data_IF_107462378668
#
_entry.id   IF_107462378668
#
_cell.length_a   1.000
_cell.length_b   1.000
_cell.length_c   1.000
_cell.angle_alpha   90.00
_cell.angle_beta   90.00
_cell.angle_gamma   90.00
#
_symmetry.space_group_name_H-M   'P 1'
#
loop_
_entity.id
_entity.type
_entity.pdbx_description
1 polymer ?
#
# COMPACT_ATOMS: atom_id res chain seq x y z
N UNK A 1 10.33 18.33 -9.52
CA UNK A 1 8.69 17.80 -9.12
C UNK A 1 8.30 17.81 -7.74
N UNK A 2 7.14 18.85 -7.17
CA UNK A 2 7.48 18.51 -6.14
C UNK A 2 6.33 17.07 -5.16
N UNK A 3 6.79 17.02 -4.12
CA UNK A 3 6.18 15.38 -3.76
C UNK A 3 4.73 15.34 -3.72
N UNK A 4 4.00 16.18 -3.86
CA UNK A 4 2.43 16.20 -4.28
C UNK A 4 2.47 16.03 -5.11
N UNK A 5 3.48 16.84 -6.77
CA UNK A 5 3.36 16.27 -7.44
C UNK A 5 4.13 14.61 -8.01
N UNK A 6 4.92 14.35 -7.40
CA UNK A 6 5.20 12.68 -7.56
C UNK A 6 4.14 11.49 -6.89
N UNK A 7 3.49 12.42 -6.00
CA UNK A 7 1.98 11.13 -5.70
C UNK A 7 1.07 11.33 -6.36
N UNK A 8 0.74 12.37 -6.73
CA UNK A 8 -0.37 12.28 -7.94
C UNK A 8 0.11 11.82 -8.99
N UNK A 9 1.48 11.92 -9.77
CA UNK A 9 2.22 11.31 -10.82
C UNK A 9 1.89 9.85 -10.78
N UNK A 10 2.33 8.98 -9.22
CA UNK A 10 2.20 7.78 -9.24
C UNK A 10 0.73 6.75 -8.89
N UNK A 11 -0.27 8.08 -8.11
CA UNK A 11 -1.48 7.87 -8.21
C UNK A 11 -2.02 7.76 -9.82
N UNK A 12 -1.62 8.61 -10.75
CA UNK A 12 -2.54 8.31 -11.75
C UNK A 12 -1.84 7.37 -12.80
N UNK A 13 -0.69 6.59 -12.40
CA UNK A 13 0.18 5.19 -12.85
C UNK A 13 -0.67 4.02 -12.27
N UNK A 14 -1.04 4.22 -10.57
CA UNK A 14 -2.04 3.25 -10.23
C UNK A 14 -3.40 2.80 -11.01
N UNK A 15 -3.95 4.13 -10.92
CA UNK A 15 -5.26 4.14 -11.23
C UNK A 15 -5.71 3.66 -12.89
N UNK A 16 -4.24 3.99 -13.81
CA UNK A 16 -4.96 3.17 -14.86
C UNK A 16 -4.68 2.00 -15.20
N UNK A 17 -3.90 1.55 -14.16
CA UNK A 17 -3.51 0.09 -13.86
C UNK A 17 -4.34 -0.89 -13.27
N UNK A 18 -5.26 -0.56 -11.89
CA UNK A 18 -5.68 -1.61 -11.13
C UNK A 18 -7.38 -0.73 -11.59
N UNK A 19 -7.88 -1.42 -12.36
CA UNK A 19 -9.52 -1.01 -12.60
C UNK A 19 -10.61 -2.40 -12.14
N UNK A 20 -10.29 -3.30 -11.53
CA UNK A 20 -10.81 -4.42 -11.46
C UNK A 20 -11.25 -4.03 -9.71
N UNK A 21 -12.55 -4.15 -9.79
CA UNK A 21 -13.06 -4.03 -8.22
C UNK A 21 -12.55 -5.55 -7.20
N UNK A 22 -12.62 -6.46 -7.69
CA UNK A 22 -11.96 -7.89 -7.26
C UNK A 22 -10.27 -7.36 -6.58
N UNK A 23 -9.41 -7.33 -7.33
CA UNK A 23 -8.28 -7.16 -7.69
C UNK A 23 -8.03 -6.16 -6.45
N UNK A 24 -8.56 -4.65 -6.88
CA UNK A 24 -8.31 -3.70 -5.06
C UNK A 24 -9.16 -4.40 -3.95
N UNK A 25 -9.99 -5.30 -3.98
CA UNK A 25 -10.41 -5.65 -2.75
C UNK A 25 -9.29 -6.56 -2.16
N UNK A 26 -8.86 -7.52 -2.83
CA UNK A 26 -7.89 -8.27 -2.26
C UNK A 26 -6.43 -7.56 -1.98
N UNK A 27 -6.00 -6.80 -2.41
CA UNK A 27 -5.03 -5.46 -2.24
C UNK A 27 -5.16 -4.88 -0.74
N UNK A 28 -6.18 -4.59 -0.97
CA UNK A 28 -6.81 -3.50 0.27
C UNK A 28 -6.66 -4.39 2.14
N UNK A 29 -7.05 -5.66 1.85
CA UNK A 29 -6.54 -7.17 2.81
C UNK A 29 -5.04 -7.25 2.36
N UNK A 30 -4.28 -7.87 1.67
CA UNK A 30 -3.42 -8.48 1.29
C UNK A 30 -2.11 -7.28 1.45
N UNK A 31 -1.92 -5.80 1.40
CA UNK A 31 -1.05 -4.64 1.39
C UNK A 31 -0.89 -4.48 3.10
N UNK A 32 -2.22 -4.42 3.36
CA UNK A 32 -2.13 -4.04 5.51
C UNK A 32 -1.07 -5.28 6.28
N UNK A 33 -1.22 -6.66 5.23
CA UNK A 33 -1.20 -8.03 6.23
C UNK A 33 0.35 -7.77 5.64
N UNK A 34 0.85 -7.43 4.50
CA UNK A 34 2.64 -7.46 4.34
C UNK A 34 3.03 -6.70 5.01
N UNK A 35 2.37 -5.50 4.63
CA UNK A 35 3.22 -4.54 6.06
C UNK A 35 3.21 -4.55 7.38
N UNK A 36 2.62 -5.14 8.04
CA UNK A 36 2.14 -5.69 9.33
C UNK A 36 3.19 -7.03 9.82
N UNK A 37 3.46 -7.74 8.62
CA UNK A 37 4.55 -8.57 8.58
C UNK A 37 5.24 -8.26 8.72
N UNK A 38 6.10 -7.59 8.16
CA UNK A 38 7.45 -6.44 8.01
C UNK A 38 7.75 -6.11 9.16
N UNK A 39 6.56 -5.20 9.53
CA UNK A 39 7.13 -4.51 11.01
C UNK A 39 7.22 -5.65 11.78
N UNK A 40 6.15 -6.76 12.18
CA UNK A 40 6.64 -7.80 13.26
C UNK A 40 7.85 -8.43 12.98
N UNK A 41 8.24 -9.02 12.25
CA UNK A 41 10.25 -8.93 11.67
C UNK A 41 11.44 -7.93 12.41
N UNK A 42 10.93 -6.89 11.95
CA UNK A 42 11.47 -5.75 12.29
C UNK A 42 11.34 -5.43 13.26
N UNK A 43 10.16 -5.43 14.55
CA UNK A 43 10.19 -5.32 15.99
C UNK A 43 11.50 -6.28 16.62
N UNK A 44 12.00 -7.31 15.97
CA UNK A 44 12.82 -8.44 16.53
C UNK A 44 14.51 -7.63 16.98
N UNK A 45 14.69 -6.60 15.82
CA UNK A 45 16.02 -5.81 16.01
C UNK A 45 15.56 -4.78 16.12
N UNK A 46 16.45 -4.50 17.92
CA UNK A 46 16.72 -3.58 18.46
C UNK A 46 17.89 -2.78 18.91
N UNK A 47 18.12 -1.74 18.97
CA UNK A 47 19.20 -1.06 19.53
C UNK A 47 18.91 0.23 20.90
N UNK A 48 20.02 0.39 21.33
CA UNK A 48 20.15 1.69 22.64
C UNK A 48 20.16 2.80 22.07
N UNK A 49 19.15 3.38 21.93
CA UNK A 49 19.22 4.92 21.35
C UNK A 49 18.97 5.67 22.31
N UNK A 50 19.90 6.50 23.21
CA UNK A 50 19.59 7.49 24.28
C UNK A 50 18.84 7.04 25.52
N UNK A 51 19.29 5.47 25.93
CA UNK A 51 18.74 5.21 26.91
C UNK A 51 17.27 4.15 26.63
N UNK A 52 16.87 4.90 25.52
CA UNK A 52 15.94 3.45 25.12
C UNK A 52 16.46 2.54 23.97
N UNK A 53 15.46 1.37 24.36
CA UNK A 53 15.62 0.06 23.43
C UNK A 53 14.72 0.20 22.45
N UNK A 54 15.25 0.93 21.00
CA UNK A 54 14.19 1.34 19.95
C UNK A 54 14.64 -0.03 18.82
N UNK A 55 13.09 -0.50 18.41
CA UNK A 55 12.81 -1.38 17.15
C UNK A 55 13.70 -0.50 16.18
N UNK A 56 14.00 -1.69 14.87
CA UNK A 56 14.36 -1.38 13.90
C UNK A 56 13.06 -0.95 13.35
N UNK A 57 11.55 -1.81 13.51
CA UNK A 57 10.17 -1.51 12.75
C UNK A 57 9.82 0.40 13.28
N UNK A 58 10.26 0.74 15.02
CA UNK A 58 9.60 1.91 14.70
C UNK A 58 10.59 2.75 14.03
N UNK A 59 11.48 2.60 13.78
CA UNK A 59 12.77 3.85 12.79
C UNK A 59 12.21 3.54 11.31
N UNK A 60 11.85 2.42 11.01
CA UNK A 60 11.83 2.01 9.54
C UNK A 60 10.36 2.73 9.24
N UNK A 61 9.41 2.57 10.19
CA UNK A 61 8.10 3.31 10.72
C UNK A 61 7.68 5.44 10.29
N UNK A 62 8.97 5.77 11.37
CA UNK A 62 9.18 7.11 11.21
C UNK A 62 9.50 7.38 9.80
N UNK A 63 10.38 6.72 9.08
CA UNK A 63 11.00 7.51 7.97
C UNK A 63 9.97 7.27 6.81
N UNK A 64 9.08 6.11 7.13
CA UNK A 64 8.16 5.81 5.69
C UNK A 64 6.87 6.69 6.15
N UNK A 65 6.18 7.03 7.41
CA UNK A 65 5.75 7.87 7.95
C UNK A 65 5.96 9.60 6.81
N UNK A 66 6.96 9.67 7.92
CA UNK A 66 7.76 11.14 7.56
C UNK A 66 7.93 11.89 5.44
N UNK A 67 8.08 10.15 4.83
CA UNK A 67 7.86 10.15 3.14
C UNK A 67 6.25 10.62 3.07
N UNK A 68 5.46 9.75 3.61
CA UNK A 68 3.89 9.53 3.04
C UNK A 68 3.89 10.85 3.16
N UNK A 69 3.57 11.70 4.74
CA UNK A 69 3.32 12.82 4.95
C UNK A 69 3.76 13.95 4.06
N UNK A 70 4.78 13.94 3.65
CA UNK A 70 5.65 14.82 2.96
C UNK A 70 5.18 14.79 1.35
N UNK A 71 4.67 13.37 1.04
CA UNK A 71 3.60 13.23 -0.09
C UNK A 71 2.18 13.82 -0.08
N UNK A 72 1.38 13.62 1.09
CA UNK A 72 0.02 14.39 0.81
C UNK A 72 0.24 13.63 2.66
N UNK A 73 0.00 15.36 3.22
CA UNK A 73 -0.57 15.51 4.84
C UNK A 73 -1.52 14.74 5.44
N UNK A 74 -2.44 14.86 4.46
CA UNK A 74 -3.50 14.36 5.00
C UNK A 74 -3.80 12.59 5.24
N UNK A 75 -3.65 12.49 3.72
CA UNK A 75 -3.33 11.03 3.95
C UNK A 75 -2.48 10.32 4.12
N UNK A 76 -0.90 10.68 4.51
CA UNK A 76 0.29 10.66 5.21
C UNK A 76 -0.47 10.33 7.00
N UNK A 77 -1.38 11.65 7.70
CA UNK A 77 -1.59 11.77 8.69
C UNK A 77 -2.45 10.56 9.00
N UNK A 78 -3.52 10.13 8.06
CA UNK A 78 -4.28 9.09 8.09
C UNK A 78 -3.37 7.61 7.93
N UNK A 79 -2.01 7.41 7.25
CA UNK A 79 -1.31 6.50 7.69
C UNK A 79 -1.07 6.28 8.47
N UNK A 80 -0.70 6.84 9.31
CA UNK A 80 -0.13 7.22 10.97
C UNK A 80 -1.66 6.28 12.30
N UNK A 81 -2.71 6.86 11.65
CA UNK A 81 -3.95 5.98 12.74
C UNK A 81 -3.68 4.38 12.34
N UNK A 82 -3.34 4.37 10.76
CA UNK A 82 -3.09 2.55 10.64
C UNK A 82 -2.37 1.73 10.92
N UNK A 83 -0.48 2.70 11.13
CA UNK A 83 0.64 2.43 11.53
C UNK A 83 0.83 2.11 12.58
N UNK A 84 0.60 2.85 13.86
CA UNK A 84 0.31 2.98 15.02
C UNK A 84 -0.24 1.54 15.86
N UNK A 85 -1.58 1.10 15.68
CA UNK A 85 -1.55 -0.01 16.16
C UNK A 85 -0.83 -1.18 15.62
N UNK A 86 -0.50 -1.27 14.24
CA UNK A 86 0.06 -2.38 13.95
C UNK A 86 1.52 -2.06 14.31
N UNK A 87 2.25 -1.02 14.51
CA UNK A 87 3.77 -0.85 15.25
C UNK A 87 3.38 -1.28 16.89
N UNK A 88 2.43 -1.02 17.91
CA UNK A 88 2.52 -1.50 18.92
C UNK A 88 2.16 -2.76 19.30
N UNK A 89 1.47 -3.76 18.21
CA UNK A 89 1.16 -4.84 18.46
C UNK A 89 2.82 -5.77 17.85
N UNK A 90 2.99 -5.04 16.87
CA UNK A 90 4.36 -5.67 16.22
C UNK A 90 5.40 -6.09 17.81
N UNK A 91 5.55 -4.99 18.11
CA UNK A 91 6.61 -4.88 19.19
C UNK A 91 6.47 -5.13 20.77
N UNK A 92 4.96 -4.97 20.71
CA UNK A 92 4.36 -6.81 21.93
C UNK A 92 4.52 -7.65 21.16
N UNK A 93 4.57 -8.25 20.45
CA UNK A 93 4.37 -9.98 20.00
C UNK A 93 6.19 -9.68 19.66
N UNK A 94 7.06 -8.99 19.94
CA UNK A 94 8.42 -9.26 19.82
C UNK A 94 9.13 -9.34 21.15
N UNK A 95 8.73 -8.32 22.03
CA UNK A 95 8.84 -8.55 23.49
C UNK A 95 8.64 -9.44 24.54
N UNK A 96 7.54 -9.95 24.03
CA UNK A 96 5.86 -10.89 24.97
C UNK A 96 6.13 -11.68 24.21
N UNK A 97 5.86 -12.34 23.31
CA UNK A 97 5.68 -13.71 22.59
C UNK A 97 6.87 -14.77 22.34
N UNK A 98 6.53 -15.63 22.43
CA UNK A 98 7.79 -16.96 21.79
C UNK A 98 8.24 -16.82 20.40
N UNK A 99 9.50 -16.46 20.06
CA UNK A 99 10.32 -16.77 18.91
C UNK A 99 9.42 -17.49 17.54
N UNK A 100 8.80 -18.82 17.76
CA UNK A 100 8.24 -19.76 16.78
C UNK A 100 6.76 -18.69 16.62
N UNK A 101 5.68 -17.94 17.91
CA UNK A 101 4.71 -17.36 17.57
C UNK A 101 5.21 -16.29 16.49
N UNK A 102 6.73 -15.48 16.60
CA UNK A 102 6.40 -14.02 16.01
C UNK A 102 6.91 -14.51 14.83
N UNK A 103 7.48 -15.40 14.53
CA UNK A 103 7.82 -15.86 12.99
C UNK A 103 6.66 -16.72 12.65
N UNK A 104 5.75 -17.51 13.22
CA UNK A 104 4.40 -17.98 12.81
C UNK A 104 3.30 -16.82 12.50
N UNK A 105 3.21 -15.81 12.97
CA UNK A 105 2.60 -14.62 12.52
C UNK A 105 3.47 -13.82 11.34
N UNK A 106 4.03 -13.72 11.21
CA UNK A 106 5.23 -13.45 10.06
C UNK A 106 5.00 -14.20 9.08
N UNK A 107 4.96 -15.08 8.99
CA UNK A 107 5.05 -16.43 7.45
C UNK A 107 3.18 -16.33 7.32
N UNK A 108 2.34 -16.52 8.30
CA UNK A 108 0.77 -16.67 8.33
C UNK A 108 0.09 -14.90 7.11
N UNK A 109 1.07 -13.44 7.63
CA UNK A 109 0.65 -12.36 7.44
C UNK A 109 1.37 -12.46 6.18
N UNK A 110 2.38 -12.26 5.30
CA UNK A 110 3.06 -12.25 4.83
C UNK A 110 2.79 -13.26 3.69
N UNK A 111 2.74 -14.18 3.79
CA UNK A 111 2.47 -15.57 2.26
C UNK A 111 1.00 -15.43 2.56
N UNK A 112 -0.04 -15.28 3.13
CA UNK A 112 -1.22 -14.75 3.11
C UNK A 112 -1.59 -13.64 2.01
N UNK A 113 -0.91 -12.37 2.90
CA UNK A 113 -0.89 -11.57 2.14
C UNK A 113 -0.29 -11.43 0.58
N UNK A 114 0.69 -12.11 0.19
CA UNK A 114 0.98 -11.95 -1.12
C UNK A 114 0.60 -12.95 -2.16
N UNK A 115 -0.25 -14.01 -1.39
CA UNK A 115 -1.46 -15.14 -1.79
C UNK A 115 -2.55 -14.13 -2.24
N UNK A 116 -3.38 -13.53 -1.90
CA UNK A 116 -4.38 -12.52 -1.52
C UNK A 116 -3.90 -11.05 -2.92
N UNK A 117 -2.77 -10.85 -3.25
CA UNK A 117 -2.37 -9.96 -4.23
C UNK A 117 -2.06 -10.68 -4.90
N UNK A 118 -1.30 -11.53 -5.49
CA UNK A 118 -1.48 -12.55 -6.85
C UNK A 118 -2.57 -13.20 -7.62
N UNK A 119 -3.50 -13.56 -6.21
CA UNK A 119 -4.53 -13.79 -6.85
C UNK A 119 -5.56 -12.83 -7.36
N UNK A 120 -5.28 -11.52 -6.44
CA UNK A 120 -6.33 -10.54 -7.04
C UNK A 120 -5.70 -10.44 -8.95
N UNK A 121 -4.68 -10.04 -8.84
CA UNK A 121 -4.53 -9.84 -10.41
C UNK A 121 -4.85 -10.99 -11.29
N UNK A 122 -4.32 -12.38 -10.81
CA UNK A 122 -4.89 -13.04 -11.62
C UNK A 122 -6.40 -12.67 -12.34
N UNK A 123 -7.18 -11.97 -11.78
CA UNK A 123 -8.66 -11.36 -12.82
C UNK A 123 -8.13 -10.22 -13.21
N UNK A 124 -6.89 -9.66 -13.39
CA UNK A 124 -6.77 -8.56 -13.92
C UNK A 124 -5.54 -8.93 -15.35
N UNK A 125 -5.02 -10.40 -15.23
CA UNK A 125 -3.89 -10.67 -15.86
C UNK A 125 -3.13 -9.91 -16.18
N UNK A 126 -2.62 -9.11 -15.36
CA UNK A 126 -1.25 -8.36 -15.14
C UNK A 126 -0.50 -8.82 -13.91
N UNK A 127 0.94 -8.26 -14.50
CA UNK A 127 1.56 -8.52 -13.27
C UNK A 127 1.82 -7.56 -12.05
N UNK A 128 2.36 -7.87 -11.11
CA UNK A 128 2.40 -7.26 -10.23
C UNK A 128 3.29 -6.18 -10.09
N UNK A 129 2.73 -5.32 -9.94
CA UNK A 129 4.32 -3.54 -9.77
C UNK A 129 4.84 -3.63 -8.70
N UNK A 130 5.03 -4.57 -7.85
CA UNK A 130 6.29 -4.45 -6.94
C UNK A 130 7.41 -5.13 -8.08
N UNK A 131 7.13 -5.99 -8.37
CA UNK A 131 8.43 -6.28 -9.03
C UNK A 131 8.84 -5.43 -10.08
N UNK A 132 8.55 -4.27 -10.52
CA UNK A 132 8.66 -3.37 -11.40
C UNK A 132 9.19 -1.88 -11.10
N UNK A 133 8.77 -2.08 -9.68
CA UNK A 133 8.91 -0.75 -9.20
C UNK A 133 8.69 -0.63 -7.78
N UNK A 134 9.66 -0.42 -7.17
CA UNK A 134 9.96 -0.23 -5.77
C UNK A 134 9.68 0.43 -4.82
N UNK A 135 9.80 1.91 -5.44
CA UNK A 135 8.96 3.09 -4.90
C UNK A 135 7.54 2.75 -4.96
N UNK A 136 6.71 2.43 -5.58
CA UNK A 136 5.19 2.42 -6.31
C UNK A 136 5.14 1.28 -4.95
N UNK A 137 5.93 0.29 -4.60
CA UNK A 137 5.39 -0.30 -3.96
C UNK A 137 5.47 0.63 -2.60
N UNK A 138 6.14 0.56 -2.25
CA UNK A 138 6.60 1.76 -0.70
C UNK A 138 5.14 2.86 -1.08
N UNK A 139 4.75 3.24 -1.50
CA UNK A 139 3.80 4.29 -1.76
C UNK A 139 2.18 3.34 -1.91
N UNK A 140 2.29 2.30 -2.21
CA UNK A 140 1.12 1.45 -2.78
C UNK A 140 0.20 1.71 -1.63
N UNK A 141 0.11 1.59 0.20
CA UNK A 141 -0.74 1.46 1.09
C UNK A 141 -1.18 2.90 1.32
N UNK A 142 -0.95 4.10 0.69
CA UNK A 142 -1.19 5.54 0.51
C UNK A 142 -2.34 5.30 -1.01
N UNK A 143 -2.02 5.08 -2.00
CA UNK A 143 -3.10 4.78 -2.65
C UNK A 143 -4.66 4.12 -2.57
N UNK A 144 -4.83 3.10 -1.58
CA UNK A 144 -5.62 2.66 -1.14
C UNK A 144 -6.38 3.41 0.03
N UNK A 145 -5.57 4.35 1.02
CA UNK A 145 -6.01 5.16 1.76
C UNK A 145 -6.71 6.65 0.81
N UNK A 146 -5.90 6.67 -0.02
CA UNK A 146 -6.61 7.98 -1.02
C UNK A 146 -8.21 7.13 -2.26
N UNK A 147 -8.03 5.94 -2.19
CA UNK A 147 -9.42 5.34 -2.73
C UNK A 147 -10.43 5.94 -1.88
N UNK A 148 -10.16 5.26 -0.44
CA UNK A 148 -10.87 5.59 0.81
C UNK A 148 -11.40 6.78 1.11
N UNK A 149 -10.86 7.74 1.13
CA UNK A 149 -11.21 9.17 0.47
C UNK A 149 -11.64 9.65 -0.42
N UNK A 150 -11.67 9.14 -1.26
CA UNK A 150 -12.23 9.29 -2.57
C UNK A 150 -13.76 8.74 -3.16
N UNK A 151 -13.38 7.46 -1.93
CA UNK A 151 -15.30 6.95 -1.94
C UNK A 151 -15.78 7.44 -0.97
N UNK A 152 -15.38 8.24 0.36
CA UNK A 152 -16.19 9.44 1.01
C UNK A 152 -16.38 10.47 0.33
N UNK A 153 -15.68 11.07 -0.65
CA UNK A 153 -16.18 11.75 -1.02
C UNK A 153 -15.33 13.19 -0.91
N UNK A 154 -14.36 12.60 -0.53
CA UNK A 154 -12.98 13.74 0.20
C UNK A 154 -12.26 13.86 -1.22
N UNK A 155 -11.33 15.05 -0.81
CA UNK A 155 -10.59 15.21 -1.70
C UNK A 155 -10.39 15.26 -3.30
N UNK A 156 -11.75 15.69 -3.41
CA UNK A 156 -12.40 16.19 -4.66
C UNK A 156 -11.26 16.48 -5.50
N UNK A 157 -10.69 17.42 -5.64
CA UNK A 157 -10.00 18.50 -6.18
C UNK A 157 -8.28 17.39 -6.70
N UNK A 158 -8.24 16.79 -6.08
CA UNK A 158 -7.19 15.81 -6.14
C UNK A 158 -7.41 14.68 -6.92
N UNK A 159 -8.50 14.02 -6.52
CA UNK A 159 -9.15 12.91 -7.58
C UNK A 159 -9.32 13.43 -9.23
N UNK A 160 -10.02 15.01 -9.35
CA UNK A 160 -10.18 15.30 -10.45
C UNK A 160 -8.60 15.50 -11.01
N UNK A 161 -7.74 15.43 -10.35
CA UNK A 161 -5.87 15.89 -11.36
C UNK A 161 -5.54 14.73 -11.23
N UNK A 162 -5.85 13.78 -10.58
CA UNK A 162 -5.30 12.12 -10.78
C UNK A 162 -5.85 11.77 -12.16
N UNK A 163 -7.12 12.27 -12.59
CA UNK A 163 -8.02 11.45 -14.01
C UNK A 163 -7.94 12.21 -14.84
N UNK A 164 -7.31 13.33 -14.64
CA UNK A 164 -6.65 14.54 -15.75
C UNK A 164 -5.11 13.96 -15.57
N UNK A 165 -4.62 13.57 -15.46
CA UNK A 165 -3.10 13.28 -15.80
C UNK A 165 -2.94 12.27 -15.87
N UNK A 166 -3.85 11.32 -15.55
CA UNK A 166 -4.30 9.85 -15.67
C UNK A 166 -4.41 10.04 -17.53
N UNK A 167 -5.33 10.99 -18.00
CA UNK A 167 -5.70 10.75 -19.45
C UNK A 167 -4.69 11.15 -20.31
N UNK A 168 -4.02 12.25 -19.80
CA UNK A 168 -3.04 13.02 -19.92
C UNK A 168 -1.73 12.24 -20.68
N UNK A 169 -1.21 11.36 -19.85
CA UNK A 169 0.16 10.34 -19.65
C UNK A 169 -0.25 9.11 -20.05
N UNK A 170 -1.52 8.69 -19.79
CA UNK A 170 -1.99 7.03 -20.43
C UNK A 170 -3.40 6.78 -21.38
N UNK A 171 -3.27 7.52 -22.51
CA UNK A 171 -4.40 8.09 -23.23
C UNK A 171 -4.71 6.75 -23.75
N UNK A 172 -4.14 5.90 -24.19
CA UNK A 172 -3.86 4.45 -24.59
C UNK A 172 -4.64 3.69 -23.33
N UNK A 173 -5.16 4.19 -22.28
CA UNK A 173 -6.10 3.55 -20.86
C UNK A 173 -7.46 4.13 -21.20
N UNK A 174 -7.61 5.54 -21.74
CA UNK A 174 -9.03 6.00 -20.68
C UNK A 174 -9.60 5.40 -22.04
N UNK A 175 -9.70 4.48 -23.27
CA UNK A 175 -11.02 3.53 -23.99
C UNK A 175 -11.17 2.05 -23.83
N UNK A 176 -9.54 1.82 -22.80
CA UNK A 176 -9.12 0.49 -22.75
C UNK A 176 -10.71 -0.41 -22.31
N UNK A 177 -11.52 -1.37 -22.89
CA UNK A 177 -12.68 -1.88 -22.32
C UNK A 177 -12.29 -2.42 -21.15
N UNK A 178 -12.70 -2.48 -20.02
CA UNK A 178 -12.95 -3.14 -18.72
C UNK A 178 -12.55 -4.70 -19.23
N UNK A 179 -12.35 -5.38 -18.82
CA UNK A 179 -11.56 -6.73 -19.47
C UNK A 179 -12.87 -7.51 -19.31
N UNK A 180 -13.68 -7.06 -18.82
CA UNK A 180 -15.43 -7.87 -19.47
C UNK A 180 -16.16 -7.50 -20.46
N UNK A 181 -15.66 -6.48 -21.36
CA UNK A 181 -16.56 -5.68 -22.72
C UNK A 181 -15.58 -6.58 -23.38
N UNK A 182 -14.19 -6.82 -23.18
CA UNK A 182 -13.56 -7.91 -24.27
C UNK A 182 -14.56 -9.38 -24.50
N UNK A 183 -14.74 -9.90 -22.90
CA UNK A 183 -14.73 -11.02 -23.09
C UNK A 183 -16.49 -11.37 -23.51
N UNK A 184 -17.70 -10.67 -23.77
CA UNK A 184 -18.74 -10.49 -23.96
C UNK A 184 -18.62 -9.98 -25.40
N UNK A 185 -17.58 -9.39 -25.98
CA UNK A 185 -17.27 -9.19 -27.45
C UNK A 185 -16.65 -10.55 -27.90
N UNK A 186 -16.16 -11.57 -27.68
CA UNK A 186 -14.88 -12.66 -27.90
C UNK A 186 -16.12 -13.78 -27.91
N UNK A 187 -17.60 -13.77 -27.25
CA UNK A 187 -18.66 -14.74 -27.02
C UNK A 187 -19.52 -14.88 -28.03
#
# INVERSE_FOLDING_TARGET
MSPKGLFESQMAMYTSYHRDPRNRATHFVGIPAIVFSLLVVLALYRFPIAGFDVSAALIVAIAVLLLWISLDVAIGLAMVLLMVPSLLLADWLALNAAPSTVWSVFAVFFIGGWILQLWGHVYEGRRPALISNLFQALIGPMFLVAEVFFALGWKRALKQRIDELMLERYPQYAEAPSHRARRQEAG
#
